data_IF_316661464159
#
_entry.id   IF_316661464159
#
_cell.length_a   1.000
_cell.length_b   1.000
_cell.length_c   1.000
_cell.angle_alpha   90.00
_cell.angle_beta   90.00
_cell.angle_gamma   90.00
#
_symmetry.space_group_name_H-M   'P 1'
#
loop_
_entity.id
_entity.type
_entity.pdbx_description
1 polymer ?
#
# COMPACT_ATOMS: atom_id res chain seq x y z
N UNK A 1 7.06 3.92 -15.02
CA UNK A 1 8.34 3.65 -14.84
C UNK A 1 8.83 2.62 -13.88
N UNK A 2 7.50 2.81 -12.25
CA UNK A 2 7.04 2.61 -11.25
C UNK A 2 7.07 0.91 -11.61
N UNK A 3 7.92 -0.07 -11.19
CA UNK A 3 7.68 -1.63 -10.91
C UNK A 3 6.57 -2.01 -9.75
N UNK A 4 7.43 -1.16 -8.22
CA UNK A 4 7.01 -1.69 -6.99
C UNK A 4 6.63 -0.03 -6.68
N UNK A 5 5.83 -0.39 -6.18
CA UNK A 5 5.25 0.88 -5.36
C UNK A 5 5.31 0.81 -4.00
N UNK A 6 5.67 1.11 -2.63
CA UNK A 6 6.00 1.32 -1.08
C UNK A 6 5.17 2.38 -1.09
N UNK A 7 4.22 2.00 -0.18
CA UNK A 7 4.23 3.35 1.59
C UNK A 7 3.36 3.06 2.26
N UNK A 8 2.89 3.86 3.50
CA UNK A 8 2.08 3.76 4.12
C UNK A 8 0.60 3.91 3.85
N UNK A 9 -0.16 3.91 5.11
CA UNK A 9 -1.73 3.97 4.71
C UNK A 9 -2.09 5.62 4.66
N UNK A 10 -1.36 6.30 5.92
CA UNK A 10 -1.78 7.93 5.34
C UNK A 10 -0.96 7.99 4.25
N UNK A 11 -0.44 8.56 3.83
CA UNK A 11 0.22 8.52 2.09
C UNK A 11 -0.64 7.93 1.36
N UNK A 12 -0.94 6.78 1.13
CA UNK A 12 -2.03 6.08 0.63
C UNK A 12 -3.11 6.67 0.31
N UNK A 13 -3.98 7.65 1.93
CA UNK A 13 -4.77 8.33 1.97
C UNK A 13 -4.65 9.35 1.14
N UNK A 14 -3.61 9.82 1.73
CA UNK A 14 -3.41 11.68 1.63
C UNK A 14 -3.10 11.99 0.01
N UNK A 15 -2.76 10.57 -1.18
CA UNK A 15 -2.62 10.41 -2.26
C UNK A 15 -4.03 10.39 -3.02
N UNK A 16 -4.70 9.37 -2.58
CA UNK A 16 -6.24 9.35 -3.11
C UNK A 16 -6.98 10.75 -2.91
N UNK A 17 -6.60 11.10 -1.63
CA UNK A 17 -7.80 12.94 -1.50
C UNK A 17 -6.83 14.00 -3.06
N UNK A 18 -5.40 13.69 -2.69
CA UNK A 18 -5.24 14.90 -3.63
C UNK A 18 -5.56 14.94 -5.20
N UNK A 19 -5.37 13.32 -5.62
CA UNK A 19 -5.67 12.55 -6.74
C UNK A 19 -6.98 12.67 -7.01
N UNK A 20 -8.21 12.77 -6.47
CA UNK A 20 -9.47 12.80 -6.38
C UNK A 20 -10.40 11.45 -6.48
N UNK A 21 -9.77 10.65 -6.16
CA UNK A 21 -10.22 9.18 -6.02
C UNK A 21 -10.98 8.72 -4.88
N UNK A 22 -11.79 9.78 -3.98
CA UNK A 22 -12.33 9.66 -3.41
C UNK A 22 -12.91 8.62 -2.47
N UNK A 23 -12.07 7.85 -1.78
CA UNK A 23 -11.81 6.61 -0.89
C UNK A 23 -10.62 7.09 -0.07
N UNK A 24 -11.20 6.12 1.14
CA UNK A 24 -9.96 6.10 2.08
C UNK A 24 -10.09 4.40 2.47
N UNK A 25 -9.82 3.67 1.54
CA UNK A 25 -9.78 2.23 1.34
C UNK A 25 -8.87 2.05 1.22
N UNK A 26 -7.86 1.52 1.70
CA UNK A 26 -6.36 1.09 1.59
C UNK A 26 -6.71 0.31 0.44
N UNK A 27 -7.46 -0.98 0.20
CA UNK A 27 -7.05 -1.74 -0.80
C UNK A 27 -7.87 -1.46 -1.90
N UNK A 28 -8.70 -0.55 -1.91
CA UNK A 28 -9.06 -0.08 -3.74
C UNK A 28 -7.96 0.84 -3.84
N UNK A 29 -7.10 1.67 -2.67
CA UNK A 29 -6.19 2.52 -3.27
C UNK A 29 -5.52 1.99 -4.42
N UNK A 30 -4.52 0.72 -3.25
CA UNK A 30 -3.80 -0.07 -3.86
C UNK A 30 -3.96 -0.51 -5.00
N UNK A 31 -5.11 -1.47 -5.15
CA UNK A 31 -5.56 -1.83 -6.54
C UNK A 31 -5.63 -0.48 -7.78
N UNK A 32 -5.94 1.03 -7.53
CA UNK A 32 -5.86 1.95 -8.16
C UNK A 32 -4.40 2.25 -8.77
N UNK A 33 -3.57 2.22 -7.74
CA UNK A 33 -2.33 2.43 -7.58
C UNK A 33 -1.29 1.57 -8.71
N UNK A 34 -1.90 0.49 -8.82
CA UNK A 34 -1.47 -0.99 -9.53
C UNK A 34 -1.90 -0.94 -11.09
N UNK A 35 -2.80 -0.08 -11.40
CA UNK A 35 -3.52 0.18 -12.94
C UNK A 35 -3.06 1.38 -13.46
N UNK A 36 -2.32 2.20 -12.95
CA UNK A 36 -1.60 3.51 -12.94
C UNK A 36 -0.96 3.63 -14.08
N UNK A 37 -1.25 4.41 -15.60
CA UNK A 37 -0.35 4.39 -16.70
C UNK A 37 0.95 3.73 -16.11
N UNK A 38 1.96 2.88 -17.06
CA UNK A 38 3.51 2.85 -17.24
C UNK A 38 3.97 2.09 -18.37
N UNK A 39 4.46 3.15 -18.57
CA UNK A 39 5.33 2.94 -19.94
C UNK A 39 6.01 2.06 -20.60
N UNK A 40 6.63 1.26 -19.24
CA UNK A 40 7.51 0.21 -19.95
C UNK A 40 6.71 -1.25 -20.66
N UNK A 41 5.40 -1.09 -20.07
CA UNK A 41 4.71 -2.57 -20.78
C UNK A 41 5.42 -4.38 -20.27
N UNK A 42 6.43 -4.35 -19.95
CA UNK A 42 7.45 -5.21 -19.45
C UNK A 42 7.00 -6.17 -18.50
N UNK A 43 6.35 -5.36 -16.84
CA UNK A 43 5.62 -5.76 -16.03
C UNK A 43 4.39 -5.36 -15.42
N UNK A 44 3.84 -5.63 -14.84
CA UNK A 44 2.61 -4.86 -14.18
C UNK A 44 3.43 -4.11 -13.01
N UNK A 45 3.16 -3.14 -12.43
CA UNK A 45 3.12 -2.93 -10.92
C UNK A 45 2.62 -3.25 -10.00
N UNK A 46 2.92 -3.59 -9.21
CA UNK A 46 3.01 -3.83 -7.81
C UNK A 46 2.76 -3.00 -7.05
N UNK A 47 1.68 -3.10 -6.16
CA UNK A 47 1.70 -1.89 -4.67
C UNK A 47 1.27 -2.76 -3.70
N UNK A 48 2.52 -2.20 -2.26
CA UNK A 48 2.51 -2.82 -0.93
C UNK A 48 2.11 -1.63 -0.11
N UNK A 49 0.93 -1.33 0.83
CA UNK A 49 0.62 -0.68 1.55
C UNK A 49 0.85 -1.07 3.15
N UNK A 50 1.82 -0.53 4.00
CA UNK A 50 1.59 -1.02 5.60
C UNK A 50 0.76 -0.19 5.66
N UNK A 51 0.08 -0.28 7.14
CA UNK A 51 -0.67 0.04 8.15
C UNK A 51 -0.33 -0.53 9.82
N UNK A 52 1.11 0.03 9.92
CA UNK A 52 1.28 -0.32 11.41
C UNK A 52 0.69 -1.60 12.01
N UNK A 53 -0.11 -1.65 12.34
CA UNK A 53 -0.44 -3.49 13.44
C UNK A 53 -1.06 -4.01 12.74
N UNK A 54 -2.33 -3.07 11.49
CA UNK A 54 -3.08 -3.92 10.71
C UNK A 54 -2.09 -4.73 9.41
N UNK A 55 -2.91 -5.50 8.74
CA UNK A 55 -2.56 -6.15 7.59
C UNK A 55 -1.67 -5.50 6.73
N UNK A 56 -0.59 -6.21 6.20
CA UNK A 56 -0.28 -4.84 4.72
C UNK A 56 -0.93 -5.85 3.43
N UNK A 57 -1.30 -4.56 2.53
CA UNK A 57 -2.24 -4.18 1.06
C UNK A 57 -1.28 -5.08 0.52
N UNK A 58 -1.28 -5.79 -0.31
CA UNK A 58 -0.72 -6.07 -1.37
C UNK A 58 -1.60 -6.41 -2.76
N UNK A 59 -1.54 -4.91 -3.59
CA UNK A 59 -2.34 -5.32 -4.99
C UNK A 59 -1.37 -5.52 -6.05
N UNK A 60 -1.27 -6.47 -7.06
CA UNK A 60 -0.90 -7.14 -8.08
C UNK A 60 -1.81 -7.61 -9.35
N UNK A 61 -1.90 -7.31 -10.48
CA UNK A 61 -2.69 -7.68 -11.61
C UNK A 61 -4.08 -8.29 -11.67
N UNK A 62 -4.94 -6.70 -10.92
CA UNK A 62 -6.35 -6.47 -10.41
C UNK A 62 -6.38 -7.28 -9.59
N UNK A 63 -5.54 -7.84 -8.30
CA UNK A 63 -6.48 -8.30 -7.24
C UNK A 63 -5.47 -7.79 -6.09
N UNK A 64 -6.14 -7.83 -5.06
CA UNK A 64 -5.43 -7.10 -3.82
C UNK A 64 -5.11 -8.67 -2.83
N UNK A 65 -4.24 -8.59 -2.42
CA UNK A 65 -4.38 -9.83 -1.25
C UNK A 65 -3.51 -8.80 0.41
N UNK A 66 -4.07 -9.76 1.47
CA UNK A 66 -3.59 -9.22 2.46
C UNK A 66 -2.71 -10.13 3.53
N UNK A 67 -1.93 -9.49 3.77
CA UNK A 67 -0.96 -10.30 4.74
C UNK A 67 -0.43 -9.84 6.10
N UNK A 68 -1.51 -10.23 7.01
CA UNK A 68 -1.73 -10.50 8.79
C UNK A 68 0.26 -9.95 8.71
N UNK A 69 0.01 -9.12 10.00
CA UNK A 69 1.36 -8.47 10.65
C UNK A 69 1.26 -9.14 11.98
N UNK A 70 2.32 -9.64 12.31
CA UNK A 70 2.54 -10.76 13.81
C UNK A 70 2.58 -9.45 14.92
N UNK A 71 1.63 -9.22 15.43
CA UNK A 71 1.44 -7.76 16.10
C UNK A 71 3.10 -8.35 17.49
N UNK A 72 3.66 -7.37 17.86
CA UNK A 72 4.59 -6.86 19.13
C UNK A 72 3.83 -7.02 20.00
N UNK A 73 4.18 -7.47 21.49
CA UNK A 73 3.60 -7.17 22.72
C UNK A 73 4.34 -5.43 23.01
N UNK A 74 3.56 -4.48 23.25
CA UNK A 74 3.58 -3.61 23.32
C UNK A 74 5.07 -2.96 23.97
N UNK A 75 5.26 -4.01 25.10
CA UNK A 75 6.78 -3.45 25.91
C UNK A 75 8.00 -3.87 24.89
N UNK A 76 7.43 -4.55 23.84
CA UNK A 76 8.62 -5.02 22.76
C UNK A 76 8.58 -3.78 21.76
N UNK A 77 7.65 -2.85 21.70
CA UNK A 77 7.58 -1.48 21.03
C UNK A 77 8.87 -0.55 21.44
N UNK A 78 10.42 -0.39 20.91
CA UNK A 78 11.00 0.32 21.70
C UNK A 78 11.21 1.34 20.81
N UNK A 79 10.94 1.18 19.53
CA UNK A 79 11.13 2.61 18.38
C UNK A 79 10.40 1.73 17.38
N UNK A 80 9.53 2.64 16.94
CA UNK A 80 8.68 2.83 15.36
C UNK A 80 9.15 3.43 14.44
N UNK A 81 10.49 4.51 14.46
CA UNK A 81 11.45 5.14 13.34
C UNK A 81 11.51 4.33 12.52
N UNK A 82 11.23 4.18 11.26
CA UNK A 82 11.57 3.66 10.25
C UNK A 82 10.77 2.27 10.05
N UNK A 83 9.57 2.34 10.94
CA UNK A 83 8.70 1.27 9.94
C UNK A 83 7.67 1.89 9.33
#
# INVERSE_FOLDING_TARGET
>A
FIDYLFGNETEARTFSKVHGWETENVEEIALKFSQLPKASGTHKRITVITQGADPVVVAEDGKVKTFPVTLLPQEKLVDTNGA
#
